data_IF_005625915306
#
_entry.id   IF_005625915306
#
_cell.length_a   1.000
_cell.length_b   1.000
_cell.length_c   1.000
_cell.angle_alpha   90.00
_cell.angle_beta   90.00
_cell.angle_gamma   90.00
#
_symmetry.space_group_name_H-M   'P 1'
#
loop_
_entity.id
_entity.type
_entity.pdbx_description
1 polymer ?
#
# COMPACT_ATOMS: atom_id res chain seq x y z
N UNK A 1 -27.43 11.54 -7.42
CA UNK A 1 -28.58 10.58 -7.81
C UNK A 1 -28.30 9.33 -7.47
N UNK A 2 -27.48 8.69 -7.20
CA UNK A 2 -27.28 7.54 -6.94
C UNK A 2 -27.30 7.11 -5.42
N UNK A 3 -26.73 7.68 -4.75
CA UNK A 3 -26.82 8.04 -3.09
C UNK A 3 -27.99 8.67 -2.40
N UNK A 4 -28.67 7.43 -1.43
CA UNK A 4 -29.74 8.09 -0.85
C UNK A 4 -29.45 8.26 0.88
N UNK A 5 -29.99 8.40 1.26
CA UNK A 5 -30.18 8.96 3.19
C UNK A 5 -30.04 7.50 3.33
N UNK A 6 -29.05 7.03 4.15
CA UNK A 6 -28.89 5.97 5.01
C UNK A 6 -28.11 4.72 4.33
N UNK A 7 -28.01 5.16 2.88
CA UNK A 7 -26.54 4.53 2.27
C UNK A 7 -25.21 4.52 3.23
N UNK A 8 -24.35 3.72 2.97
CA UNK A 8 -23.38 3.41 3.12
C UNK A 8 -22.29 3.20 2.14
N UNK A 9 -21.02 4.04 2.17
CA UNK A 9 -19.68 4.00 1.83
C UNK A 9 -18.64 3.46 2.51
N UNK A 10 -18.28 2.18 1.77
CA UNK A 10 -17.09 1.42 2.53
C UNK A 10 -15.94 2.10 1.54
N UNK A 11 -14.53 2.77 2.30
CA UNK A 11 -13.42 3.17 1.84
C UNK A 11 -12.56 2.64 2.58
N UNK A 12 -11.02 2.48 1.41
CA UNK A 12 -10.14 2.03 2.02
C UNK A 12 -8.99 2.98 2.74
N UNK A 13 -8.44 2.91 3.94
CA UNK A 13 -8.27 3.43 5.23
C UNK A 13 -6.66 3.67 4.92
N UNK A 14 -5.75 2.82 3.88
CA UNK A 14 -4.34 2.72 3.58
C UNK A 14 -3.67 3.89 3.10
N UNK A 15 -2.35 3.82 4.12
CA UNK A 15 -2.01 5.06 3.70
C UNK A 15 -0.69 4.86 2.83
N UNK A 16 -0.25 5.13 2.02
CA UNK A 16 0.44 5.65 0.70
C UNK A 16 1.90 5.81 1.97
N UNK A 17 3.55 4.65 2.30
CA UNK A 17 4.48 4.93 2.81
C UNK A 17 5.43 5.83 1.33
N UNK A 18 6.57 6.21 1.82
CA UNK A 18 7.59 6.79 1.03
C UNK A 18 8.76 5.62 1.16
N UNK A 19 7.73 4.59 0.50
CA UNK A 19 8.83 3.05 0.31
C UNK A 19 9.64 2.48 -0.71
N UNK A 20 10.13 4.07 -1.28
CA UNK A 20 10.96 4.22 -2.60
C UNK A 20 12.46 5.38 -2.27
N UNK A 21 13.58 4.30 -2.09
CA UNK A 21 14.67 4.95 -1.31
C UNK A 21 15.76 5.10 -2.71
N UNK A 22 16.47 6.34 -2.88
CA UNK A 22 17.63 6.29 -3.79
C UNK A 22 18.95 6.02 -2.50
N UNK A 23 19.37 4.93 -3.70
CA UNK A 23 20.71 4.62 -2.90
C UNK A 23 22.28 4.74 -4.05
N UNK A 24 23.07 4.68 -3.60
CA UNK A 24 24.45 4.84 -3.91
C UNK A 24 24.50 2.96 -4.10
N UNK A 25 25.29 2.81 -5.07
CA UNK A 25 26.02 1.44 -5.02
C UNK A 25 27.25 1.15 -4.92
N UNK A 26 27.88 0.04 -4.38
CA UNK A 26 29.89 -0.48 -4.27
C UNK A 26 29.92 -0.04 -5.24
N UNK A 27 29.68 -0.19 -6.66
CA UNK A 27 30.83 0.13 -7.59
C UNK A 27 30.63 1.44 -8.07
N UNK A 28 29.93 2.33 -7.32
CA UNK A 28 29.13 4.16 -8.06
C UNK A 28 28.36 4.06 -8.54
N UNK A 29 27.37 5.04 -8.73
CA UNK A 29 26.61 5.23 -9.50
C UNK A 29 25.11 5.17 -8.13
N UNK A 30 24.33 5.83 -8.92
CA UNK A 30 23.02 5.99 -7.92
C UNK A 30 22.35 4.70 -8.71
N UNK A 31 21.04 4.35 -7.83
CA UNK A 31 20.18 3.26 -7.88
C UNK A 31 19.20 3.52 -6.80
N UNK A 32 17.82 2.76 -6.99
CA UNK A 32 16.80 3.01 -6.04
C UNK A 32 16.46 1.29 -5.54
N UNK A 33 15.91 1.76 -4.60
CA UNK A 33 15.02 0.09 -3.92
C UNK A 33 13.78 0.59 -3.79
N UNK A 34 12.64 -0.26 -3.76
CA UNK A 34 11.53 0.27 -3.12
C UNK A 34 11.22 -1.30 -2.25
N UNK A 35 10.91 -1.01 -1.18
CA UNK A 35 10.66 -1.74 -0.59
C UNK A 35 9.36 -1.96 -0.09
N UNK A 36 8.95 -3.64 -0.36
CA UNK A 36 8.29 -4.45 -0.51
C UNK A 36 7.60 -5.15 0.96
N UNK A 37 8.24 -5.95 1.59
CA UNK A 37 7.80 -6.93 3.20
C UNK A 37 8.61 -6.41 3.92
N UNK A 38 7.98 -6.51 5.32
CA UNK A 38 9.74 -7.08 6.48
C UNK A 38 9.72 -8.99 5.51
N UNK A 39 11.16 -9.13 6.00
CA UNK A 39 10.89 -10.97 6.05
C UNK A 39 11.67 -11.00 7.80
N UNK A 40 11.34 -10.20 8.56
CA UNK A 40 12.14 -10.22 10.14
C UNK A 40 13.81 -9.83 10.16
N UNK A 41 14.52 -9.90 11.27
CA UNK A 41 15.63 -9.59 11.79
C UNK A 41 16.02 -8.28 11.27
N UNK A 42 15.40 -7.21 10.59
CA UNK A 42 16.22 -6.15 9.98
C UNK A 42 15.84 -6.64 8.43
N UNK A 43 15.68 -7.55 8.00
CA UNK A 43 15.52 -7.96 6.45
C UNK A 43 14.32 -7.67 5.96
N UNK A 44 14.70 -7.03 4.86
CA UNK A 44 13.44 -6.30 3.83
C UNK A 44 13.46 -7.00 2.49
N UNK A 45 12.43 -7.39 1.82
CA UNK A 45 12.42 -7.94 0.34
C UNK A 45 11.88 -6.45 -0.04
N UNK A 46 12.88 -6.03 -1.22
CA UNK A 46 13.14 -4.83 -1.92
C UNK A 46 12.86 -5.37 -3.48
N UNK A 47 12.52 -4.24 -4.57
CA UNK A 47 13.10 -4.13 -5.53
C UNK A 47 14.13 -3.19 -6.04
N UNK A 48 15.30 -3.61 -7.00
CA UNK A 48 16.06 -2.54 -7.24
C UNK A 48 16.35 -2.62 -8.09
N UNK A 49 17.03 -1.20 -8.42
CA UNK A 49 17.09 -0.63 -10.13
C UNK A 49 18.30 0.24 -9.85
N UNK A 50 19.24 -0.61 -10.50
CA UNK A 50 19.62 -1.23 -11.64
C UNK A 50 19.68 -3.06 -11.02
N UNK A 51 18.51 -4.18 -10.84
CA UNK A 51 18.73 -4.69 -10.05
C UNK A 51 19.96 -6.00 -10.58
N UNK A 52 20.70 -6.12 -11.95
CA UNK A 52 21.93 -6.45 -12.23
C UNK A 52 22.94 -5.79 -11.20
N UNK A 53 23.26 -5.11 -10.63
CA UNK A 53 24.28 -4.45 -10.01
C UNK A 53 24.33 -4.36 -8.99
N UNK A 54 23.18 -4.91 -7.65
CA UNK A 54 22.97 -5.72 -6.44
C UNK A 54 22.90 -7.34 -6.83
N UNK A 55 24.33 -7.36 -5.82
CA UNK A 55 24.87 -9.18 -5.57
C UNK A 55 24.78 -9.29 -4.55
N UNK A 56 24.91 -10.37 -4.13
CA UNK A 56 24.88 -10.95 -2.72
C UNK A 56 25.85 -10.56 -2.14
N UNK A 57 26.34 -9.95 -1.25
CA UNK A 57 26.91 -9.24 -0.59
C UNK A 57 27.43 -7.70 -0.83
N UNK A 58 27.25 -7.16 -1.67
CA UNK A 58 27.14 -5.97 -1.88
C UNK A 58 26.69 -4.97 -0.61
N UNK A 59 27.86 -3.55 -0.59
CA UNK A 59 27.13 -2.91 0.24
C UNK A 59 26.55 -1.70 -0.51
N UNK A 60 25.15 -1.33 0.41
CA UNK A 60 24.62 -0.02 -0.57
C UNK A 60 24.51 1.20 0.57
N UNK A 61 24.42 2.30 0.32
CA UNK A 61 24.53 3.61 1.23
C UNK A 61 23.05 4.28 0.46
N UNK A 62 21.77 4.41 1.90
CA UNK A 62 21.39 5.74 1.52
C UNK A 62 21.98 6.98 2.16
N UNK A 63 22.09 8.14 1.12
CA UNK A 63 22.91 9.17 1.52
C UNK A 63 21.68 10.06 1.57
N UNK A 64 22.20 10.88 2.72
CA UNK A 64 21.26 12.33 3.28
C UNK A 64 22.32 13.01 2.59
N UNK A 65 21.68 14.44 2.08
CA UNK A 65 22.60 15.42 2.27
C UNK A 65 23.44 16.18 3.07
N UNK A 66 23.32 15.45 4.37
CA UNK A 66 24.44 15.90 5.60
C UNK A 66 24.72 14.94 5.89
N UNK A 67 26.15 14.52 6.04
CA UNK A 67 27.27 13.82 6.35
C UNK A 67 26.61 12.31 7.00
N UNK A 68 25.63 12.08 7.16
CA UNK A 68 24.43 10.90 7.52
C UNK A 68 24.44 9.97 6.22
N UNK A 69 25.33 9.06 6.45
CA UNK A 69 24.85 7.39 5.41
C UNK A 69 24.54 6.77 5.90
N UNK A 70 23.75 5.70 5.74
CA UNK A 70 23.03 4.82 6.37
C UNK A 70 23.79 3.05 5.02
N UNK A 71 24.67 2.49 5.99
CA UNK A 71 24.63 1.54 4.95
C UNK A 71 23.90 0.34 4.94
N UNK A 72 23.71 -0.65 4.22
CA UNK A 72 22.88 -1.43 3.59
C UNK A 72 23.42 -2.62 3.02
N UNK A 73 23.08 -3.78 3.19
CA UNK A 73 23.84 -4.66 2.80
C UNK A 73 23.11 -6.11 1.77
N UNK A 74 23.23 -6.66 1.00
CA UNK A 74 22.13 -7.38 -0.20
C UNK A 74 22.67 -8.84 0.49
N UNK A 75 21.76 -9.55 0.68
CA UNK A 75 21.80 -10.92 1.76
C UNK A 75 21.33 -11.77 0.60
N UNK A 76 20.75 -11.30 0.16
CA UNK A 76 19.83 -12.48 -0.94
C UNK A 76 19.00 -11.73 -2.18
N UNK A 77 19.03 -12.68 -3.68
CA UNK A 77 17.89 -12.46 -4.59
C UNK A 77 16.63 -13.61 -4.35
N UNK A 78 15.93 -12.69 -4.60
CA UNK A 78 14.30 -13.24 -4.61
C UNK A 78 14.08 -13.59 -6.04
N UNK A 79 13.98 -15.09 -6.21
CA UNK A 79 13.86 -15.91 -7.48
C UNK A 79 12.39 -15.47 -7.81
N UNK A 80 11.15 -15.40 -6.71
CA UNK A 80 10.09 -15.20 -7.34
C UNK A 80 9.40 -14.17 -7.64
N UNK A 81 10.21 -13.06 -7.21
CA UNK A 81 9.87 -11.73 -8.01
C UNK A 81 11.29 -10.93 -8.70
N UNK A 82 12.17 -11.61 -8.54
CA UNK A 82 13.42 -11.02 -9.15
C UNK A 82 14.21 -9.73 -8.11
N UNK A 83 13.59 -10.21 -6.83
CA UNK A 83 13.45 -8.92 -6.01
C UNK A 83 15.34 -8.78 -5.06
N UNK A 84 15.19 -8.56 -3.98
CA UNK A 84 16.50 -8.02 -3.20
C UNK A 84 16.32 -8.48 -1.90
N UNK A 85 16.76 -9.35 -0.98
CA UNK A 85 16.89 -9.17 0.27
C UNK A 85 17.97 -8.19 0.90
N UNK A 86 17.21 -6.98 1.45
CA UNK A 86 18.40 -5.91 1.75
C UNK A 86 18.51 -6.16 3.60
N UNK A 87 19.72 -5.93 4.11
CA UNK A 87 19.99 -6.10 5.47
C UNK A 87 19.66 -4.44 6.23
N UNK A 88 18.49 -3.87 6.54
CA UNK A 88 18.49 -2.86 7.21
C UNK A 88 18.99 -3.14 8.42
N UNK A 89 19.74 -2.08 9.37
CA UNK A 89 19.93 -2.19 10.79
C UNK A 89 18.80 -3.14 11.55
N UNK A 90 18.90 -3.93 12.83
CA UNK A 90 18.28 -4.79 13.45
C UNK A 90 17.12 -3.67 13.84
N UNK A 91 17.34 -2.92 14.26
CA UNK A 91 15.82 -1.68 14.34
C UNK A 91 14.76 -1.57 13.64
N UNK A 92 14.91 -1.79 12.67
CA UNK A 92 14.13 -1.89 11.69
C UNK A 92 13.54 -3.52 11.19
N UNK A 93 12.80 -4.02 11.52
CA UNK A 93 12.00 -5.23 11.84
C UNK A 93 10.58 -4.90 10.94
N UNK A 94 10.04 -3.79 10.88
CA UNK A 94 8.49 -3.09 11.27
C UNK A 94 8.36 -1.95 10.40
N UNK A 95 7.26 -1.78 9.77
CA UNK A 95 6.47 -0.88 9.34
C UNK A 95 6.86 0.34 9.78
N UNK A 96 6.57 0.10 11.35
CA UNK A 96 6.59 1.48 12.60
C UNK A 96 7.73 1.64 12.75
N UNK A 97 8.75 0.58 12.81
CA UNK A 97 10.42 1.22 12.46
C UNK A 97 11.07 2.25 11.55
N UNK A 98 10.22 1.84 10.33
CA UNK A 98 10.62 2.21 9.29
C UNK A 98 10.14 3.09 8.73
N UNK A 99 9.10 3.80 9.26
CA UNK A 99 8.47 5.03 8.70
C UNK A 99 9.45 6.52 9.28
N UNK A 100 10.23 6.44 10.25
CA UNK A 100 11.39 7.31 10.84
C UNK A 100 12.33 6.95 9.46
N UNK A 101 12.82 6.36 9.18
CA UNK A 101 13.69 6.49 8.32
C UNK A 101 12.96 6.51 6.60
N UNK A 102 11.66 5.82 6.32
CA UNK A 102 11.21 6.12 5.11
C UNK A 102 10.57 8.24 5.03
N UNK A 103 10.72 8.37 5.67
CA UNK A 103 10.19 10.02 6.36
C UNK A 103 12.11 10.45 5.63
N UNK A 104 12.79 10.05 6.56
CA UNK A 104 13.98 10.97 6.29
C UNK A 104 14.75 10.67 4.67
N UNK A 105 14.51 9.36 4.11
CA UNK A 105 15.41 9.13 2.92
C UNK A 105 14.31 8.52 2.03
N UNK A 106 12.82 8.54 2.52
CA UNK A 106 12.36 8.05 1.25
C UNK A 106 11.41 8.81 0.00
N UNK A 107 10.50 8.25 -0.01
CA UNK A 107 10.10 8.86 -1.89
C UNK A 107 9.01 8.74 -2.10
N UNK A 108 8.01 8.76 -2.28
CA UNK A 108 6.44 8.23 -2.79
C UNK A 108 6.40 8.00 -4.06
N UNK A 109 6.01 6.24 -3.97
CA UNK A 109 6.54 5.60 -5.28
C UNK A 109 5.29 5.75 -6.17
N UNK A 110 5.49 7.15 -7.09
CA UNK A 110 4.35 7.29 -7.72
C UNK A 110 4.31 6.66 -8.62
N UNK A 111 3.50 6.20 -9.88
CA UNK A 111 3.22 5.45 -10.87
C UNK A 111 3.64 6.00 -12.15
N UNK A 112 4.29 5.09 -12.93
CA UNK A 112 5.47 5.61 -14.01
C UNK A 112 4.28 7.09 -15.22
N UNK A 113 3.30 7.33 -15.24
CA UNK A 113 2.55 7.85 -15.46
C UNK A 113 2.00 9.19 -15.40
N UNK A 114 2.79 9.15 -13.85
CA UNK A 114 2.49 11.10 -12.99
C UNK A 114 3.97 11.40 -13.39
N UNK A 115 3.92 12.95 -14.20
CA UNK A 115 5.27 13.26 -14.78
C UNK A 115 6.12 13.90 -13.30
N UNK A 116 7.24 13.28 -12.64
CA UNK A 116 8.09 13.51 -11.65
C UNK A 116 8.29 15.13 -11.74
N UNK A 117 8.35 14.98 -12.86
CA UNK A 117 9.52 16.85 -13.21
C UNK A 117 8.36 17.75 -13.14
N UNK A 118 6.30 17.75 -12.80
CA UNK A 118 5.83 18.55 -12.83
C UNK A 118 5.84 18.52 -11.52
N UNK A 119 6.00 17.93 -10.43
CA UNK A 119 5.37 17.74 -9.06
C UNK A 119 5.88 17.95 -7.81
N UNK A 120 5.73 19.23 -7.69
CA UNK A 120 5.73 19.60 -6.45
C UNK A 120 4.09 19.58 -5.92
N UNK A 121 3.76 18.85 -4.71
CA UNK A 121 2.76 18.89 -4.12
C UNK A 121 2.01 17.45 -4.36
N UNK A 122 2.68 16.27 -5.71
CA UNK A 122 1.72 15.44 -6.29
C UNK A 122 1.84 14.68 -5.03
N UNK A 123 2.95 13.83 -4.16
CA UNK A 123 3.16 13.09 -2.96
C UNK A 123 1.28 13.25 -2.16
N UNK A 124 1.40 14.38 -1.86
CA UNK A 124 0.07 14.49 -0.75
C UNK A 124 -1.28 14.99 -1.74
N UNK A 125 -1.01 14.78 -2.90
CA UNK A 125 -2.42 14.43 -3.67
C UNK A 125 -2.20 13.04 -4.42
N UNK A 126 -1.07 12.11 -3.98
CA UNK A 126 -1.60 10.60 -4.38
C UNK A 126 -1.85 10.20 -2.49
N UNK A 127 -2.46 10.79 -1.89
CA UNK A 127 -3.18 10.48 -0.68
C UNK A 127 -4.82 10.40 -0.93
N UNK A 128 -5.48 9.47 -0.51
CA UNK A 128 -6.70 9.51 -0.08
C UNK A 128 -7.60 10.62 1.10
N UNK A 129 -8.68 10.99 1.06
CA UNK A 129 -9.18 11.97 2.91
C UNK A 129 -8.65 10.58 3.32
N UNK A 130 -8.88 9.41 3.38
CA UNK A 130 -9.11 8.51 4.33
C UNK A 130 -7.57 7.43 5.10
N UNK A 131 -7.00 8.32 4.30
CA UNK A 131 -4.97 7.33 4.53
C UNK A 131 -4.64 7.86 6.09
N UNK A 132 -4.89 6.76 6.62
CA UNK A 132 -4.67 6.59 8.29
C UNK A 132 -3.55 5.24 8.37
N UNK A 133 -3.92 4.51 8.35
CA UNK A 133 -3.03 3.34 8.17
C UNK A 133 -2.04 3.41 6.95
N UNK A 134 -0.62 3.50 7.50
CA UNK A 134 0.26 3.19 6.84
C UNK A 134 0.71 1.81 6.39
N UNK A 135 1.28 1.62 5.05
CA UNK A 135 2.04 0.28 4.51
C UNK A 135 1.73 -0.07 2.99
N UNK A 136 1.01 0.86 2.52
CA UNK A 136 0.10 0.71 0.83
C UNK A 136 2.02 1.24 0.06
N UNK A 137 2.00 0.51 -1.14
CA UNK A 137 2.90 1.11 -2.11
C UNK A 137 2.08 1.65 -2.92
N UNK A 138 0.87 1.83 -3.42
CA UNK A 138 0.01 2.41 -4.04
C UNK A 138 -1.41 3.09 -3.31
N UNK A 139 -1.59 3.97 -3.98
CA UNK A 139 -3.11 4.84 -3.32
C UNK A 139 -4.26 3.89 -3.93
N UNK A 140 -5.20 3.85 -3.24
CA UNK A 140 -6.39 3.46 -3.68
C UNK A 140 -7.58 4.29 -4.56
N UNK A 141 -7.09 4.53 -5.52
CA UNK A 141 -7.07 5.68 -6.75
C UNK A 141 -8.41 6.08 -6.72
N UNK A 142 -9.72 5.28 -6.57
CA UNK A 142 -11.20 5.41 -6.79
C UNK A 142 -11.61 6.38 -5.62
N UNK A 143 -10.63 6.24 -4.55
CA UNK A 143 -10.71 7.23 -3.21
C UNK A 143 -10.52 9.00 -3.44
N UNK A 144 -9.71 8.68 -4.47
CA UNK A 144 -8.73 10.50 -4.39
C UNK A 144 -9.87 11.32 -5.23
N UNK A 145 -10.79 10.46 -6.11
CA UNK A 145 -12.13 11.54 -6.43
C UNK A 145 -13.11 12.15 -5.10
N UNK A 146 -12.67 11.37 -3.88
CA UNK A 146 -13.83 12.43 -2.68
C UNK A 146 -12.74 12.91 -1.92
N UNK A 147 -13.36 14.37 -2.77
CA UNK A 147 -12.48 15.53 -1.85
C UNK A 147 -13.32 15.92 -0.02
N UNK A 148 -12.81 16.45 0.47
CA UNK A 148 -13.16 16.91 1.67
C UNK A 148 -14.55 17.76 1.64
N UNK A 149 -14.96 18.09 0.22
CA UNK A 149 -15.65 19.19 0.49
C UNK A 149 -17.37 18.32 -0.09
N UNK A 150 -16.57 17.37 -0.82
CA UNK A 150 -17.91 16.11 -1.12
C UNK A 150 -18.18 15.11 0.17
N UNK A 151 -17.28 14.70 0.87
CA UNK A 151 -17.46 13.82 2.10
C UNK A 151 -18.52 14.62 2.97
N UNK A 152 -18.23 15.98 3.29
CA UNK A 152 -18.80 16.83 3.93
C UNK A 152 -20.65 17.20 3.10
N UNK A 153 -20.91 16.94 1.85
CA UNK A 153 -21.70 17.07 1.70
C UNK A 153 -22.68 15.83 1.68
N UNK A 154 -22.09 14.24 1.79
CA UNK A 154 -22.26 13.19 1.61
C UNK A 154 -22.78 13.25 2.68
N UNK A 155 -22.16 13.65 4.00
CA UNK A 155 -22.66 12.99 5.43
C UNK A 155 -23.93 13.65 5.87
N UNK A 156 -24.05 15.66 5.22
CA UNK A 156 -25.06 16.02 5.91
C UNK A 156 -25.84 15.39 5.00
N UNK A 157 -26.19 14.83 3.63
CA UNK A 157 -27.07 14.26 3.38
C UNK A 157 -27.44 12.89 3.78
N UNK A 158 -26.75 12.08 5.18
CA UNK A 158 -26.90 11.22 5.54
C UNK A 158 -26.77 10.16 5.34
N UNK A 159 -25.38 10.38 4.36
CA UNK A 159 -24.33 8.98 3.83
C UNK A 159 -23.95 8.91 4.93
N UNK A 160 -23.29 7.11 5.34
CA UNK A 160 -22.96 6.81 6.39
C UNK A 160 -21.64 6.14 5.73
N UNK A 161 -20.27 6.54 6.36
CA UNK A 161 -19.00 5.67 5.80
C UNK A 161 -18.33 4.96 7.11
N UNK A 162 -17.65 3.84 6.47
CA UNK A 162 -17.07 2.97 6.91
C UNK A 162 -15.97 1.98 6.43
N UNK A 163 -14.91 2.06 6.85
CA UNK A 163 -13.34 2.28 6.56
C UNK A 163 -12.88 0.46 6.86
N UNK A 164 -12.18 -0.14 5.91
CA UNK A 164 -11.00 -0.95 5.65
C UNK A 164 -10.21 -0.51 5.41
N UNK A 165 -8.95 -1.29 5.74
CA UNK A 165 -7.96 -1.06 4.93
C UNK A 165 -6.99 -3.00 4.19
N UNK A 166 -6.54 -2.15 3.39
CA UNK A 166 -6.03 -2.92 2.34
C UNK A 166 -4.64 -2.46 1.57
N UNK A 167 -3.45 -3.00 1.84
CA UNK A 167 -2.57 -2.52 1.55
C UNK A 167 -1.89 -2.91 0.27
N UNK A 168 -2.38 -1.59 -0.48
CA UNK A 168 -1.81 -2.14 -1.90
C UNK A 168 -0.42 -2.53 -2.34
N UNK A 169 -0.37 -3.48 -2.96
CA UNK A 169 1.21 -4.15 -2.93
C UNK A 169 1.87 -4.06 -4.48
N UNK A 170 2.67 -4.32 -4.93
CA UNK A 170 3.28 -4.09 -6.20
C UNK A 170 2.78 -4.84 -7.44
N UNK A 171 1.97 -5.51 -6.65
CA UNK A 171 0.82 -6.36 -8.21
C UNK A 171 0.33 -5.59 -8.92
N UNK A 172 0.08 -4.87 -8.39
CA UNK A 172 -0.93 -3.41 -8.77
C UNK A 172 -0.35 -2.76 -10.33
N UNK A 173 1.23 -2.52 -10.29
CA UNK A 173 1.69 -2.56 -10.89
C UNK A 173 2.47 -3.34 -12.34
N UNK A 174 2.51 -4.22 -12.07
CA UNK A 174 2.63 -5.32 -12.58
C UNK A 174 1.78 -6.18 -14.09
N UNK A 175 2.68 -5.53 -15.18
CA UNK A 175 1.65 -6.07 -16.26
C UNK A 175 1.38 -7.58 -15.71
N UNK A 176 -0.11 -8.08 -16.58
CA UNK A 176 -0.34 -9.48 -16.71
C UNK A 176 0.16 -9.78 -18.23
N UNK A 177 1.51 -10.38 -18.05
CA UNK A 177 2.09 -11.28 -18.66
C UNK A 177 1.51 -12.31 -19.14
N UNK A 178 0.63 -12.99 -18.65
CA UNK A 178 0.66 -14.08 -18.92
C UNK A 178 -1.07 -14.41 -19.58
N UNK A 179 -1.32 -14.88 -20.57
CA UNK A 179 -2.73 -15.52 -21.59
C UNK A 179 -3.90 -16.18 -20.97
N UNK A 180 -2.83 -16.90 -20.00
CA UNK A 180 -4.09 -17.87 -18.75
C UNK A 180 -4.28 -17.26 -17.89
N UNK A 181 -5.46 -17.03 -17.38
CA UNK A 181 -5.90 -16.31 -15.90
C UNK A 181 -5.85 -17.77 -15.14
N UNK A 182 -5.70 -18.90 -15.68
CA UNK A 182 -5.74 -19.86 -14.71
C UNK A 182 -3.90 -20.09 -13.71
N UNK A 183 -3.19 -19.26 -14.91
CA UNK A 183 -1.47 -19.33 -13.87
C UNK A 183 -1.34 -18.21 -13.24
N UNK A 184 -2.57 -17.25 -13.39
CA UNK A 184 -2.09 -15.78 -12.55
C UNK A 184 -2.23 -16.21 -11.19
N UNK A 185 -1.47 -15.76 -10.81
CA UNK A 185 -1.13 -16.08 -8.96
C UNK A 185 -1.34 -14.06 -8.48
N UNK A 186 -2.15 -13.70 -7.93
CA UNK A 186 -2.09 -12.88 -7.73
C UNK A 186 -1.35 -12.27 -6.87
N UNK A 187 -0.56 -11.34 -6.36
CA UNK A 187 0.17 -11.11 -5.08
C UNK A 187 -0.59 -11.14 -3.63
N UNK A 188 -0.25 -11.53 -2.86
CA UNK A 188 -1.18 -11.45 -1.38
C UNK A 188 -0.81 -10.17 -1.02
N UNK A 189 -2.58 -9.41 -0.33
CA UNK A 189 -2.62 -8.43 0.24
C UNK A 189 -2.87 -8.43 1.00
N UNK A 190 -2.25 -7.84 2.32
CA UNK A 190 -3.01 -7.71 3.50
C UNK A 190 -3.87 -6.53 3.56
N UNK A 191 -5.10 -7.53 4.46
CA UNK A 191 -6.16 -6.49 4.65
C UNK A 191 -6.72 -6.62 5.83
N UNK A 192 -7.69 -5.88 6.67
CA UNK A 192 -8.25 -5.26 7.56
C UNK A 192 -9.86 -4.92 7.34
N UNK A 193 -10.91 -6.03 8.03
CA UNK A 193 -12.16 -5.37 7.94
C UNK A 193 -12.73 -5.60 9.71
N UNK A 194 -12.63 -4.88 10.16
CA UNK A 194 -12.98 -4.20 11.82
C UNK A 194 -14.90 -5.11 12.08
N UNK A 195 -14.57 -5.15 13.43
CA UNK A 195 -16.18 -5.56 13.97
C UNK A 195 -17.06 -4.26 13.57
N UNK A 196 -16.28 -3.04 13.53
CA UNK A 196 -17.14 -1.87 13.55
C UNK A 196 -17.70 -1.32 12.40
N UNK A 197 -16.94 -1.91 10.95
CA UNK A 197 -17.34 -2.28 9.87
C UNK A 197 -18.41 -3.07 9.33
N UNK A 198 -18.36 -4.08 9.92
CA UNK A 198 -18.85 -5.39 10.16
C UNK A 198 -20.43 -4.62 10.41
N UNK A 199 -20.63 -4.27 11.90
CA UNK A 199 -21.79 -3.70 12.20
C UNK A 199 -22.45 -2.41 11.70
N UNK A 200 -21.71 -1.51 11.15
CA UNK A 200 -21.99 -0.58 9.62
C UNK A 200 -22.65 -1.46 8.46
N UNK A 201 -21.78 -2.31 8.54
CA UNK A 201 -22.56 -2.90 6.58
C UNK A 201 -24.17 -3.79 7.22
N UNK A 202 -24.64 -4.13 8.25
CA UNK A 202 -25.15 -4.99 9.38
C UNK A 202 -26.46 -4.18 9.06
N UNK A 203 -25.88 -3.28 9.65
CA UNK A 203 -27.06 -1.83 10.34
C UNK A 203 -27.81 -1.44 9.05
N UNK A 204 -26.68 -1.21 7.91
CA UNK A 204 -27.10 -0.16 6.78
C UNK A 204 -28.12 -0.90 5.81
N UNK A 205 -27.92 -2.50 6.15
CA UNK A 205 -28.68 -3.48 5.30
C UNK A 205 -30.22 -3.38 6.04
N UNK A 206 -29.79 -3.46 7.32
CA UNK A 206 -31.46 -3.79 8.31
C UNK A 206 -32.29 -2.49 8.33
N UNK A 207 -31.40 -1.40 7.66
CA UNK A 207 -32.38 -0.14 7.73
C UNK A 207 -32.65 0.24 6.17
N UNK A 208 -32.57 -0.78 5.09
CA UNK A 208 -33.06 -0.88 4.25
C UNK A 208 -32.11 -0.30 2.72
N UNK A 209 -31.03 0.27 3.77
CA UNK A 209 -29.32 1.20 2.59
C UNK A 209 -28.77 0.04 2.18
N UNK A 210 -28.45 0.92 1.16
CA UNK A 210 -27.34 0.06 0.09
C UNK A 210 -26.00 0.43 0.52
N UNK A 211 -25.46 -0.34 0.25
CA UNK A 211 -23.86 -0.71 0.69
C UNK A 211 -22.72 -0.50 -0.41
N UNK A 212 -22.05 0.69 -0.58
CA UNK A 212 -21.41 0.98 -2.11
C UNK A 212 -19.39 0.55 -1.32
N UNK A 213 -19.13 -0.26 -1.52
CA UNK A 213 -17.58 -0.45 -1.96
C UNK A 213 -16.89 0.90 -2.86
N UNK A 214 -15.98 1.29 -2.45
CA UNK A 214 -15.24 2.61 -3.16
C UNK A 214 -14.13 1.82 -3.39
N UNK A 215 -14.01 1.39 -4.99
CA UNK A 215 -12.57 1.00 -5.35
C UNK A 215 -13.10 -0.47 -4.95
N UNK A 216 -11.98 -1.28 -6.39
CA UNK A 216 -11.67 -2.86 -6.19
C UNK A 216 -10.75 -2.82 -5.07
N UNK A 217 -10.34 -2.48 -4.50
CA UNK A 217 -9.63 -2.60 -2.92
C UNK A 217 -10.69 -2.88 -2.20
N UNK A 218 -11.91 -2.22 -2.07
CA UNK A 218 -13.04 -1.83 -0.71
C UNK A 218 -13.59 -3.54 -1.18
N UNK A 219 -13.99 -4.00 -2.01
CA UNK A 219 -14.56 -5.03 -2.61
C UNK A 219 -13.93 -5.98 -2.29
N UNK A 220 -12.45 -6.46 -2.79
CA UNK A 220 -11.63 -7.17 -2.48
C UNK A 220 -11.69 -7.42 -0.56
N UNK A 221 -11.55 -6.42 -0.08
CA UNK A 221 -11.33 -6.80 1.77
C UNK A 221 -12.87 -7.45 1.93
N UNK A 222 -14.07 -7.03 1.61
CA UNK A 222 -15.53 -7.35 1.89
C UNK A 222 -15.49 -8.60 1.42
N UNK A 223 -15.20 -9.35 0.07
CA UNK A 223 -15.13 -10.59 -0.06
C UNK A 223 -14.35 -11.54 0.34
N UNK A 224 -13.40 -11.15 0.81
CA UNK A 224 -12.25 -11.85 1.44
C UNK A 224 -12.46 -12.47 2.85
N UNK A 225 -13.17 -11.12 3.31
CA UNK A 225 -13.88 -11.05 5.09
C UNK A 225 -15.08 -11.94 5.08
N UNK A 226 -15.95 -12.04 3.66
CA UNK A 226 -17.07 -12.69 3.51
C UNK A 226 -16.89 -14.27 3.08
N UNK A 227 -15.39 -14.61 2.75
CA UNK A 227 -15.47 -15.62 2.27
C UNK A 227 -14.45 -16.74 3.49
N UNK A 228 -13.82 -16.05 4.13
CA UNK A 228 -12.94 -16.45 5.57
C UNK A 228 -14.29 -16.77 6.63
N UNK A 229 -15.39 -16.11 6.66
CA UNK A 229 -16.53 -16.38 6.94
C UNK A 229 -17.84 -17.25 6.14
N UNK A 230 -17.36 -18.07 5.44
CA UNK A 230 -17.88 -19.05 4.69
C UNK A 230 -18.99 -18.71 4.52
N UNK A 231 -19.24 -17.63 4.32
CA UNK A 231 -20.48 -16.85 3.18
C UNK A 231 -20.98 -15.49 3.78
N UNK A 232 -20.65 -15.95 5.90
CA UNK A 232 -21.35 -14.68 6.49
C UNK A 232 -19.46 -13.41 6.71
N UNK A 233 -20.56 -12.44 6.72
CA UNK A 233 -19.32 -11.16 6.66
C UNK A 233 -18.73 -10.93 8.24
N UNK A 234 -17.83 -11.21 8.15
CA UNK A 234 -17.07 -11.66 9.88
C UNK A 234 -15.79 -10.52 9.65
N UNK A 235 -15.55 -10.17 11.26
CA UNK A 235 -14.12 -9.22 11.09
C UNK A 235 -13.11 -10.35 10.68
N UNK A 236 -12.26 -9.42 9.74
CA UNK A 236 -10.78 -10.57 9.48
C UNK A 236 -9.87 -9.70 9.17
N UNK A 237 -8.54 -10.28 8.88
CA UNK A 237 -7.27 -9.51 9.25
C UNK A 237 -6.32 -10.60 9.07
N UNK A 238 -5.72 -10.20 7.74
CA UNK A 238 -4.68 -11.44 7.53
C UNK A 238 -4.29 -11.10 5.81
N UNK A 239 -3.54 -11.73 5.14
CA UNK A 239 -2.88 -11.90 3.81
C UNK A 239 -4.31 -12.93 3.28
N UNK A 240 -4.54 -11.93 1.86
CA UNK A 240 -5.64 -12.65 1.18
C UNK A 240 -4.70 -12.58 -0.71
#
# INVERSE_FOLDING_TARGET
>A
DILKTGDLLVVNNTRVIKARLKIRLSGGGVGELLLMEPKGNGQWLCLGRPARRMRRGDQLWLDKSSNDSLCLKVIDKDESIGGRVIQFPVKFTSWIEMENLLESFGEVPLPPYIDKNKSSGHEERYQTRFATRPGAIAAPTAGLHLSDELIEILKIRGIKFAQITLHVGLGTFRPIEKEDLSQLHLHSEWIEVSEETIKAVTNCKEEGGKVFAVGTTSVRALEAACLSGRGVLKPYEGKV
#
